data_IF_274992073352
#
_entry.id   IF_274992073352
#
_cell.length_a   1.000
_cell.length_b   1.000
_cell.length_c   1.000
_cell.angle_alpha   90.00
_cell.angle_beta   90.00
_cell.angle_gamma   90.00
#
_symmetry.space_group_name_H-M   'P 1'
#
loop_
_entity.id
_entity.type
_entity.pdbx_description
1 polymer ?
#
# COMPACT_ATOMS: atom_id res chain seq x y z
N UNK A 1 6.76 -6.44 3.36
CA UNK A 1 6.67 -7.31 2.03
C UNK A 1 7.10 -7.52 0.86
N UNK A 2 7.63 -8.47 0.57
CA UNK A 2 7.95 -8.87 -0.74
C UNK A 2 7.29 -8.74 -2.10
N UNK A 3 7.36 -8.64 -2.97
CA UNK A 3 6.58 -8.58 -4.35
C UNK A 3 5.52 -9.38 -4.79
N UNK A 4 6.44 -10.99 -4.18
CA UNK A 4 5.35 -11.91 -4.26
C UNK A 4 4.46 -12.59 -3.31
N UNK A 5 4.17 -12.01 -1.99
CA UNK A 5 3.16 -11.92 -1.51
C UNK A 5 2.55 -10.42 -1.74
N UNK A 6 2.84 -9.29 -2.15
CA UNK A 6 2.39 -8.75 -2.58
C UNK A 6 0.95 -9.16 -3.75
N UNK A 7 1.23 -9.47 -5.10
CA UNK A 7 0.41 -10.18 -6.09
C UNK A 7 -0.65 -11.26 -5.37
N UNK A 8 -0.02 -12.12 -4.22
CA UNK A 8 -1.27 -12.48 -3.76
C UNK A 8 -2.58 -11.65 -3.13
N UNK A 9 -1.84 -10.70 -2.38
CA UNK A 9 -2.99 -10.04 -1.55
C UNK A 9 -3.73 -8.71 -2.00
N UNK A 10 -3.19 -8.09 -3.17
CA UNK A 10 -3.77 -7.29 -3.89
C UNK A 10 -4.63 -7.68 -4.52
N UNK A 11 -5.24 -8.74 -5.32
CA UNK A 11 -6.38 -8.61 -5.69
C UNK A 11 -7.58 -8.62 -4.55
N UNK A 12 -7.21 -8.83 -3.36
CA UNK A 12 -8.30 -8.43 -2.39
C UNK A 12 -8.51 -7.16 -1.93
N UNK A 13 -7.71 -6.44 -2.24
CA UNK A 13 -7.95 -5.16 -2.10
C UNK A 13 -9.08 -4.86 -2.87
N UNK A 14 -10.19 -3.95 -1.96
CA UNK A 14 -11.13 -3.19 -2.96
C UNK A 14 -10.67 -2.14 -3.60
N UNK A 15 -11.17 -2.17 -5.30
CA UNK A 15 -11.49 -1.34 -6.43
C UNK A 15 -11.54 -0.04 -6.22
N UNK A 16 -10.42 0.98 -6.39
CA UNK A 16 -10.30 2.17 -5.48
C UNK A 16 -11.70 3.08 -6.56
N UNK A 17 -12.80 3.47 -5.66
CA UNK A 17 -13.52 3.91 -6.84
C UNK A 17 -13.09 5.62 -7.42
N UNK A 18 -12.57 6.32 -6.63
CA UNK A 18 -11.55 7.42 -7.52
C UNK A 18 -10.76 7.43 -8.23
N UNK A 19 -10.38 6.20 -8.80
CA UNK A 19 -9.68 5.60 -10.41
C UNK A 19 -10.58 5.68 -11.47
N UNK A 20 -12.05 5.46 -11.39
CA UNK A 20 -12.97 5.53 -12.51
C UNK A 20 -13.84 6.93 -12.41
N UNK A 21 -13.48 7.67 -11.71
CA UNK A 21 -14.09 9.05 -11.89
C UNK A 21 -15.30 9.29 -11.23
N UNK A 22 -15.41 7.99 -10.32
CA UNK A 22 -16.93 7.81 -9.35
C UNK A 22 -16.87 8.71 -8.38
N UNK A 23 -16.16 9.86 -7.67
CA UNK A 23 -15.86 10.76 -6.49
C UNK A 23 -15.23 10.08 -5.62
N UNK A 24 -14.78 10.61 -4.43
CA UNK A 24 -13.90 10.70 -3.52
C UNK A 24 -12.90 11.46 -3.45
N UNK A 25 -11.81 11.29 -1.98
CA UNK A 25 -10.46 11.63 -2.46
C UNK A 25 -9.61 10.60 -2.73
N UNK A 26 -8.79 11.09 -3.85
CA UNK A 26 -7.39 10.39 -4.28
C UNK A 26 -6.71 9.75 -3.02
N UNK A 27 -6.33 8.21 -3.33
CA UNK A 27 -5.68 8.27 -2.18
C UNK A 27 -4.15 8.88 -2.50
N UNK A 28 -3.07 9.00 -1.37
CA UNK A 28 -2.26 9.44 -1.22
C UNK A 28 -0.97 8.64 -1.25
N UNK A 29 -1.02 7.49 -0.87
CA UNK A 29 -0.18 5.90 -0.89
C UNK A 29 -0.57 5.25 -0.94
N UNK A 30 0.28 4.39 -2.17
CA UNK A 30 -0.02 2.89 -2.42
C UNK A 30 -0.52 1.96 -1.36
N UNK A 31 -2.08 1.20 -2.00
CA UNK A 31 -1.97 0.30 -1.42
C UNK A 31 -0.95 -0.65 -0.21
N UNK A 32 0.08 -1.19 -1.53
CA UNK A 32 1.24 -2.19 -0.41
C UNK A 32 1.55 -1.24 0.22
N UNK A 33 1.94 -0.14 0.10
CA UNK A 33 2.82 0.78 1.51
C UNK A 33 2.17 0.71 2.54
N UNK A 34 0.47 0.67 2.45
CA UNK A 34 -0.15 0.80 3.43
C UNK A 34 -0.55 -0.51 4.26
N UNK A 35 -0.06 -1.43 3.44
CA UNK A 35 0.21 -3.20 4.14
C UNK A 35 1.35 -3.02 4.60
N UNK A 36 2.52 -2.84 4.20
CA UNK A 36 3.51 -3.03 4.71
C UNK A 36 3.74 -2.39 6.21
N UNK A 37 2.73 -0.95 6.62
CA UNK A 37 2.47 -0.01 7.45
C UNK A 37 1.88 -1.23 8.35
N UNK A 38 0.75 -1.54 8.05
CA UNK A 38 -0.51 -2.35 8.98
C UNK A 38 0.67 -3.59 9.64
N UNK A 39 1.26 -4.61 8.22
CA UNK A 39 2.33 -5.86 8.84
C UNK A 39 3.52 -5.22 9.53
N UNK A 40 4.16 -4.06 9.92
CA UNK A 40 5.04 -3.27 10.66
C UNK A 40 4.23 -3.27 11.92
N UNK A 41 3.28 -2.25 12.11
CA UNK A 41 2.81 -2.08 13.46
C UNK A 41 2.22 -3.43 14.22
N UNK A 42 1.64 -4.27 13.03
CA UNK A 42 1.11 -5.90 13.81
C UNK A 42 2.49 -6.63 14.33
N UNK A 43 3.81 -6.54 13.56
CA UNK A 43 5.02 -7.07 14.08
C UNK A 43 5.82 -6.82 15.17
N UNK A 44 5.87 -5.43 15.06
CA UNK A 44 6.94 -4.48 16.15
C UNK A 44 6.35 -3.28 16.94
N UNK A 45 4.87 -3.04 16.83
CA UNK A 45 4.15 -2.55 17.41
C UNK A 45 4.20 -0.69 16.36
N UNK A 46 3.79 0.50 17.38
CA UNK A 46 3.66 1.27 16.73
C UNK A 46 5.20 2.38 17.40
N UNK A 47 6.23 1.50 16.76
CA UNK A 47 7.81 1.95 17.29
C UNK A 47 8.23 2.83 16.52
N UNK A 48 7.83 4.20 16.26
CA UNK A 48 8.45 4.93 15.13
C UNK A 48 9.81 4.94 14.97
N UNK A 49 10.70 4.51 16.33
CA UNK A 49 12.20 4.73 15.88
C UNK A 49 12.28 3.48 15.42
N UNK A 50 11.82 2.46 15.20
CA UNK A 50 12.29 1.11 14.41
C UNK A 50 11.56 1.37 12.97
N UNK A 51 11.19 2.17 12.52
CA UNK A 51 10.81 2.57 11.39
C UNK A 51 11.99 2.62 10.65
N UNK A 52 11.89 1.84 9.66
CA UNK A 52 13.09 1.58 8.65
C UNK A 52 13.58 3.41 7.86
N UNK A 53 14.40 4.17 7.32
CA UNK A 53 14.33 5.42 7.08
C UNK A 53 14.45 5.15 5.06
N UNK A 54 13.84 4.37 4.97
CA UNK A 54 14.04 4.16 3.48
C UNK A 54 12.43 3.57 3.66
N UNK A 55 11.72 3.84 4.51
CA UNK A 55 10.12 3.05 4.53
C UNK A 55 9.06 3.91 3.28
N UNK A 56 9.06 5.00 3.43
CA UNK A 56 8.73 6.04 2.41
C UNK A 56 9.14 5.61 0.80
N UNK A 57 10.43 5.81 1.12
CA UNK A 57 11.11 5.44 -0.18
C UNK A 57 10.36 5.11 -1.41
N UNK A 58 10.18 5.35 -2.64
CA UNK A 58 9.19 5.29 -3.68
C UNK A 58 9.14 4.34 -3.70
N UNK A 59 7.55 2.96 -3.70
CA UNK A 59 7.21 2.00 -3.76
C UNK A 59 6.30 2.63 -5.13
N UNK A 60 6.75 1.79 -5.87
CA UNK A 60 5.80 2.17 -7.17
C UNK A 60 4.51 1.98 -7.31
N UNK A 61 3.52 2.63 -7.57
CA UNK A 61 2.47 2.28 -7.31
C UNK A 61 2.04 1.70 -8.55
N UNK A 62 1.52 0.42 -7.70
CA UNK A 62 0.84 -0.72 -9.37
C UNK A 62 -0.92 -0.35 -9.23
N UNK A 63 -1.08 1.14 -9.44
CA UNK A 63 -1.92 1.46 -10.32
C UNK A 63 -1.57 1.46 -11.68
N UNK A 64 -1.11 -0.53 -12.13
CA UNK A 64 -1.23 -0.75 -13.19
C UNK A 64 -3.05 -0.05 -13.83
N UNK A 65 -3.07 0.36 -14.72
CA UNK A 65 -4.37 0.12 -15.41
C UNK A 65 -4.29 -1.40 -15.96
N UNK A 66 -5.47 -2.13 -15.27
CA UNK A 66 -5.81 -3.43 -16.41
C UNK A 66 -6.73 -2.91 -17.65
N UNK A 67 -6.48 -1.99 -18.12
CA UNK A 67 -7.07 -1.56 -19.26
C UNK A 67 -6.18 -0.61 -19.99
#
# INVERSE_FOLDING_TARGET
MSEEEWQIIKPLMPWPAWLDGNGGRPGKHCHGLIMDAIRHVADNGCKWRNLPVDFLAHRPCDLHPLV
#
